data_IF_786258390775
#
_entry.id   IF_786258390775
#
_cell.length_a   1.000
_cell.length_b   1.000
_cell.length_c   1.000
_cell.angle_alpha   90.00
_cell.angle_beta   90.00
_cell.angle_gamma   90.00
#
_symmetry.space_group_name_H-M   'P 1'
#
loop_
_entity.id
_entity.type
_entity.pdbx_description
1 polymer ?
#
# COMPACT_ATOMS: atom_id res chain seq x y z
N UNK A 1 23.64 12.99 7.08
CA UNK A 1 23.16 13.70 7.85
C UNK A 1 22.24 12.61 8.75
N UNK A 2 22.44 12.95 9.84
CA UNK A 2 21.75 12.54 11.13
C UNK A 2 20.35 12.42 10.73
N UNK A 3 18.99 11.61 10.89
CA UNK A 3 17.31 12.08 10.99
C UNK A 3 16.94 12.48 12.18
N UNK A 4 17.87 12.54 13.25
CA UNK A 4 17.03 13.19 13.96
C UNK A 4 17.43 15.37 13.73
N UNK A 5 18.56 15.51 13.10
CA UNK A 5 18.57 17.09 12.62
C UNK A 5 17.64 17.50 11.47
N UNK A 6 17.49 16.35 10.50
CA UNK A 6 16.25 16.38 9.80
C UNK A 6 14.81 16.49 10.46
N UNK A 7 14.57 16.05 11.29
CA UNK A 7 12.89 16.01 11.95
C UNK A 7 12.79 17.24 12.64
N UNK A 8 13.96 17.94 13.27
CA UNK A 8 14.41 19.26 13.98
C UNK A 8 14.26 20.09 12.96
N UNK A 9 14.53 19.77 11.64
CA UNK A 9 14.62 21.18 10.49
C UNK A 9 12.49 21.04 10.53
N UNK A 10 12.09 19.96 10.53
CA UNK A 10 10.59 20.01 10.36
C UNK A 10 10.05 20.59 10.99
N UNK A 11 10.24 20.19 12.62
CA UNK A 11 9.64 20.82 13.63
C UNK A 11 10.11 22.58 13.94
N UNK A 12 11.11 22.88 13.52
CA UNK A 12 11.34 24.16 13.69
C UNK A 12 11.04 25.04 12.35
N UNK A 13 10.47 24.50 11.27
CA UNK A 13 9.93 25.24 10.08
C UNK A 13 11.19 25.76 9.46
N UNK A 14 12.59 25.25 9.50
CA UNK A 14 13.24 25.52 8.71
C UNK A 14 13.21 25.85 7.24
N UNK A 15 12.10 25.67 6.46
CA UNK A 15 12.22 26.03 5.33
C UNK A 15 10.50 26.22 4.85
N UNK A 16 10.21 26.93 6.34
CA UNK A 16 8.53 27.73 6.19
C UNK A 16 8.27 28.04 5.39
N UNK A 17 9.37 29.16 4.99
CA UNK A 17 8.64 30.04 4.03
C UNK A 17 7.94 29.82 2.60
N UNK A 18 9.47 29.10 2.22
CA UNK A 18 9.34 27.91 0.61
C UNK A 18 7.99 27.08 0.75
N UNK A 19 7.62 26.37 1.91
CA UNK A 19 6.44 25.15 1.74
C UNK A 19 5.09 26.43 1.99
N UNK A 20 5.17 27.32 2.68
CA UNK A 20 3.81 28.46 2.22
C UNK A 20 3.90 28.88 1.12
N UNK A 21 4.69 29.46 0.78
CA UNK A 21 4.99 29.79 -0.80
C UNK A 21 4.28 28.96 -2.20
N UNK A 22 4.61 27.16 -1.63
CA UNK A 22 4.12 26.43 -2.29
C UNK A 22 2.63 26.17 -1.95
N UNK A 23 2.27 26.29 -0.88
CA UNK A 23 0.61 25.97 -0.39
C UNK A 23 -0.15 26.82 -0.82
N UNK A 24 0.48 28.49 -1.04
CA UNK A 24 -0.01 29.47 -1.71
C UNK A 24 -0.35 28.86 -3.07
N UNK A 25 0.45 28.57 -4.23
CA UNK A 25 0.50 27.95 -5.09
C UNK A 25 -0.87 27.00 -5.84
N UNK A 26 -0.94 26.20 -4.35
CA UNK A 26 -2.05 25.11 -4.32
C UNK A 26 -3.56 25.27 -3.81
N UNK A 27 -3.39 26.81 -3.09
CA UNK A 27 -4.76 27.15 -2.98
C UNK A 27 -5.34 28.33 -4.05
N UNK A 28 -4.60 28.83 -4.63
CA UNK A 28 -4.90 29.51 -5.95
C UNK A 28 -4.86 28.45 -7.46
N UNK A 29 -5.05 26.93 -7.30
CA UNK A 29 -5.23 26.53 -8.07
C UNK A 29 -3.73 26.15 -9.17
N UNK A 30 -2.90 26.79 -8.71
CA UNK A 30 -1.60 27.00 -9.77
C UNK A 30 -0.49 25.80 -9.41
N UNK A 31 -0.99 24.88 -9.93
CA UNK A 31 -0.38 23.14 -10.00
C UNK A 31 1.07 23.36 -10.27
N UNK A 32 1.45 23.73 -11.56
CA UNK A 32 2.36 23.86 -11.88
C UNK A 32 3.90 24.78 -10.93
N UNK A 33 3.35 26.09 -10.04
CA UNK A 33 3.94 26.75 -9.41
C UNK A 33 4.47 25.57 -8.34
N UNK A 34 3.20 25.07 -7.86
CA UNK A 34 3.56 24.15 -6.71
C UNK A 34 4.54 23.53 -6.36
N UNK A 35 4.95 22.60 -7.74
CA UNK A 35 5.74 21.94 -8.23
C UNK A 35 6.90 22.54 -8.62
N UNK A 36 7.01 23.82 -9.02
CA UNK A 36 8.10 24.30 -9.37
C UNK A 36 8.98 24.54 -8.06
N UNK A 37 8.35 24.88 -7.16
CA UNK A 37 8.97 25.34 -5.52
C UNK A 37 9.29 24.44 -4.84
N UNK A 38 8.10 22.77 -4.98
CA UNK A 38 8.70 22.23 -3.85
C UNK A 38 10.08 20.84 -4.06
N UNK A 39 10.21 21.32 -5.62
CA UNK A 39 11.25 20.47 -6.21
C UNK A 39 12.58 21.03 -5.96
N UNK A 40 12.22 22.44 -5.62
CA UNK A 40 13.55 23.43 -5.03
C UNK A 40 13.62 23.01 -3.64
N UNK A 41 12.82 22.41 -2.86
CA UNK A 41 12.86 22.15 -1.41
C UNK A 41 14.20 21.06 -1.26
N UNK A 42 14.96 21.02 -0.02
CA UNK A 42 15.61 20.15 0.15
C UNK A 42 15.27 19.09 -0.04
N UNK A 43 15.51 18.00 -0.40
CA UNK A 43 15.51 16.42 0.11
C UNK A 43 16.24 15.53 0.03
N UNK A 44 15.54 14.56 1.51
CA UNK A 44 16.74 13.40 2.12
C UNK A 44 15.78 12.03 1.83
N UNK A 45 16.44 11.25 1.97
CA UNK A 45 16.40 9.71 1.95
C UNK A 45 16.53 8.97 2.93
N UNK A 46 15.41 8.76 3.80
CA UNK A 46 15.37 8.16 5.23
C UNK A 46 15.54 6.51 4.91
N UNK A 47 15.30 5.86 3.56
CA UNK A 47 15.58 4.66 3.92
C UNK A 47 17.42 3.88 3.69
N UNK A 48 18.01 4.96 3.92
CA UNK A 48 19.47 4.63 3.30
C UNK A 48 20.27 6.05 2.81
N UNK A 49 21.60 6.14 2.80
CA UNK A 49 22.51 6.47 2.55
C UNK A 49 23.16 6.05 1.28
N UNK A 50 23.85 7.01 0.23
CA UNK A 50 24.13 6.41 -1.02
C UNK A 50 25.19 7.14 -1.54
N UNK A 51 26.38 6.97 -2.08
CA UNK A 51 27.60 7.68 -3.00
C UNK A 51 27.57 9.11 -3.39
N UNK A 52 27.15 8.51 -4.52
CA UNK A 52 26.97 9.62 -5.99
C UNK A 52 25.80 9.95 -6.26
N UNK A 53 25.15 9.89 -5.32
CA UNK A 53 23.81 10.23 -5.92
C UNK A 53 22.48 9.51 -5.16
N UNK A 54 21.14 8.97 -6.04
CA UNK A 54 20.27 8.41 -4.61
C UNK A 54 19.78 7.13 -5.86
N UNK A 55 20.45 6.98 -6.48
CA UNK A 55 19.98 5.36 -7.40
C UNK A 55 19.95 4.55 -6.35
N UNK A 56 18.94 3.18 -6.59
CA UNK A 56 18.97 2.19 -5.48
C UNK A 56 20.04 1.67 -5.86
N UNK A 57 20.79 1.37 -6.87
CA UNK A 57 22.37 0.74 -6.76
C UNK A 57 22.67 1.37 -5.57
N UNK A 58 23.19 2.60 -5.58
CA UNK A 58 24.30 3.25 -5.15
C UNK A 58 23.99 3.44 -3.55
N UNK A 59 22.85 2.00 -2.84
CA UNK A 59 22.58 2.58 -1.20
C UNK A 59 24.22 1.88 -0.69
N UNK A 60 24.81 2.08 -0.17
CA UNK A 60 26.04 1.85 0.72
C UNK A 60 25.17 1.90 2.18
N UNK A 61 24.41 2.25 2.69
CA UNK A 61 23.90 2.33 4.10
C UNK A 61 22.33 2.32 4.26
N UNK A 62 22.00 0.77 4.37
CA UNK A 62 20.31 0.89 4.51
C UNK A 62 19.80 0.89 6.28
N UNK A 63 19.39 2.16 6.22
CA UNK A 63 18.64 2.65 7.42
C UNK A 63 17.22 1.22 8.11
N UNK A 64 17.02 0.55 7.39
CA UNK A 64 16.00 -0.70 7.86
C UNK A 64 14.80 0.45 8.15
N UNK A 65 14.44 1.78 7.54
CA UNK A 65 13.37 2.63 7.58
C UNK A 65 12.66 2.79 6.43
N UNK A 66 11.18 3.02 6.48
CA UNK A 66 10.16 2.98 5.28
C UNK A 66 9.49 4.39 5.27
N UNK A 67 9.15 5.36 4.60
CA UNK A 67 9.03 6.02 4.51
C UNK A 67 7.22 6.11 4.19
N UNK A 68 6.35 6.47 5.12
CA UNK A 68 4.72 6.59 5.04
C UNK A 68 4.53 7.94 4.15
N UNK A 69 3.57 7.71 3.06
CA UNK A 69 3.22 8.99 2.39
C UNK A 69 1.88 8.71 1.54
N UNK A 70 0.99 9.71 2.66
CA UNK A 70 -0.38 9.53 2.65
C UNK A 70 -0.64 11.09 2.30
N UNK A 71 -0.95 10.98 0.80
CA UNK A 71 -1.68 12.50 0.02
C UNK A 71 -2.94 12.36 -0.49
N UNK A 72 -3.79 13.08 -0.85
CA UNK A 72 -5.25 13.53 -1.12
C UNK A 72 -6.07 13.06 -0.08
N UNK A 73 -6.03 13.69 1.16
CA UNK A 73 -6.90 13.61 2.45
C UNK A 73 -7.63 14.83 2.16
N UNK A 74 -9.24 14.77 2.48
CA UNK A 74 -10.23 15.66 2.80
C UNK A 74 -10.02 16.13 4.25
N UNK A 75 -10.70 17.34 4.57
CA UNK A 75 -10.61 17.51 6.23
C UNK A 75 -10.91 16.82 6.87
N UNK A 76 -11.79 15.56 6.85
CA UNK A 76 -12.13 14.39 7.56
C UNK A 76 -11.52 13.53 7.85
N UNK A 77 -10.85 12.84 6.52
CA UNK A 77 -9.87 12.02 6.15
C UNK A 77 -8.83 12.57 6.88
N UNK A 78 -8.27 13.56 6.96
CA UNK A 78 -6.75 14.27 7.28
C UNK A 78 -6.99 14.06 9.07
N UNK A 79 -8.24 14.64 9.67
CA UNK A 79 -8.08 14.09 11.15
C UNK A 79 -8.20 13.31 11.42
N UNK A 80 -8.68 12.31 10.57
CA UNK A 80 -8.81 10.25 11.39
C UNK A 80 -7.86 9.86 11.58
N UNK A 81 -7.09 10.18 9.94
CA UNK A 81 -5.45 9.81 9.72
C UNK A 81 -4.68 10.42 10.86
N UNK A 82 -4.33 11.32 11.56
CA UNK A 82 -3.61 12.41 12.38
C UNK A 82 -4.14 11.09 13.58
N UNK A 83 -5.59 10.47 13.97
CA UNK A 83 -5.51 9.80 15.58
C UNK A 83 -4.69 7.97 14.99
N UNK A 84 -4.99 7.86 14.11
CA UNK A 84 -4.94 6.60 13.59
C UNK A 84 -3.09 6.51 13.38
N UNK A 85 -2.36 7.62 13.14
CA UNK A 85 -0.85 7.58 13.01
C UNK A 85 -0.36 7.67 14.18
N UNK A 86 -1.49 8.75 15.40
CA UNK A 86 -1.01 8.69 16.88
C UNK A 86 -0.82 6.82 17.75
N UNK A 87 -1.95 6.22 17.09
CA UNK A 87 -2.21 5.25 17.99
C UNK A 87 -1.70 4.20 17.16
N UNK A 88 -1.08 3.70 16.02
CA UNK A 88 -0.66 3.00 15.62
C UNK A 88 0.72 2.71 16.24
N UNK A 89 1.01 1.40 16.47
CA UNK A 89 2.76 1.09 17.44
C UNK A 89 3.60 1.21 16.51
N UNK A 90 3.53 0.96 14.80
CA UNK A 90 4.65 0.79 14.09
C UNK A 90 4.87 2.09 13.39
N UNK A 91 4.14 3.32 13.53
CA UNK A 91 4.48 4.92 13.35
C UNK A 91 5.24 5.50 14.29
N UNK A 92 6.90 5.37 14.19
CA UNK A 92 7.52 5.88 14.81
C UNK A 92 7.85 7.67 14.63
N UNK A 93 7.44 8.32 13.47
CA UNK A 93 7.28 9.63 13.09
C UNK A 93 6.61 9.89 12.33
N UNK A 94 5.45 11.17 12.51
CA UNK A 94 4.85 11.61 11.11
C UNK A 94 4.70 12.99 11.74
N UNK A 95 4.45 13.45 9.93
CA UNK A 95 3.88 15.24 9.69
C UNK A 95 3.28 15.56 9.09
N UNK A 96 3.15 16.98 8.98
CA UNK A 96 2.24 17.27 7.32
C UNK A 96 3.31 17.20 6.50
N UNK A 97 2.92 16.91 5.18
CA UNK A 97 3.38 16.88 3.62
C UNK A 97 3.22 18.17 3.60
N UNK A 98 4.40 18.43 2.35
CA UNK A 98 5.04 19.63 1.86
C UNK A 98 3.39 20.37 1.78
N UNK A 99 2.68 19.69 0.66
CA UNK A 99 1.36 20.38 0.22
C UNK A 99 0.19 20.57 1.35
N UNK A 100 0.34 20.15 2.49
CA UNK A 100 -0.52 20.43 3.75
C UNK A 100 -1.86 19.76 3.35
N UNK A 101 -1.80 18.40 2.51
CA UNK A 101 -3.43 17.94 2.15
C UNK A 101 -2.71 16.14 2.42
N UNK A 102 -2.11 16.27 3.10
CA UNK A 102 -1.39 14.50 3.90
C UNK A 102 -0.54 14.13 4.48
N UNK A 103 -0.22 13.19 4.56
CA UNK A 103 0.78 13.02 6.49
C UNK A 103 2.47 12.47 5.76
N UNK A 104 3.44 12.90 5.98
CA UNK A 104 4.48 11.51 5.46
C UNK A 104 5.13 11.10 7.11
N UNK A 105 5.40 10.27 6.95
CA UNK A 105 6.29 9.28 8.19
C UNK A 105 6.96 8.67 7.81
N UNK A 106 7.81 7.65 9.43
CA UNK A 106 8.55 6.71 8.89
C UNK A 106 8.13 5.30 9.88
N UNK A 107 8.57 4.34 9.66
CA UNK A 107 8.19 3.02 9.83
C UNK A 107 9.47 2.48 10.43
N UNK A 108 9.60 1.52 11.52
CA UNK A 108 11.39 1.01 11.43
C UNK A 108 11.40 -0.51 11.04
N UNK A 109 11.43 -1.13 10.43
CA UNK A 109 11.13 -2.32 9.40
C UNK A 109 12.28 -3.15 10.48
N UNK A 110 11.66 -4.62 10.86
CA UNK A 110 12.67 -5.68 11.02
C UNK A 110 12.27 -6.47 10.19
N UNK A 111 13.18 -7.37 9.51
CA UNK A 111 13.09 -8.24 8.67
C UNK A 111 13.42 -9.65 9.09
N UNK A 112 12.44 -10.64 8.91
CA UNK A 112 12.69 -12.30 9.12
C UNK A 112 14.33 -12.93 8.73
N UNK A 113 15.05 -13.10 9.36
CA UNK A 113 16.38 -13.86 9.13
C UNK A 113 16.28 -14.60 7.55
N UNK A 114 15.18 -15.22 7.38
CA UNK A 114 15.17 -15.94 6.10
C UNK A 114 15.20 -15.22 4.68
N UNK A 115 14.46 -13.94 4.74
CA UNK A 115 14.89 -12.83 3.84
C UNK A 115 16.18 -12.23 3.60
N UNK A 116 16.77 -12.36 4.06
CA UNK A 116 18.40 -11.78 4.42
C UNK A 116 19.49 -12.02 2.84
N UNK A 117 18.75 -13.59 2.17
CA UNK A 117 19.47 -13.89 1.05
C UNK A 117 18.67 -13.19 0.00
N UNK A 118 17.64 -12.38 0.07
CA UNK A 118 16.72 -11.75 -0.63
C UNK A 118 17.38 -10.45 -1.18
N UNK A 119 17.71 -10.03 -1.97
CA UNK A 119 18.44 -8.59 -2.47
C UNK A 119 17.19 -7.65 -1.85
N UNK A 120 18.39 -6.18 -1.23
CA UNK A 120 17.80 -5.02 -0.44
C UNK A 120 16.52 -4.56 -1.27
N UNK A 121 16.52 -4.07 -2.61
CA UNK A 121 15.26 -3.63 -3.14
C UNK A 121 14.24 -4.47 -3.36
N UNK A 122 14.11 -5.70 -3.61
CA UNK A 122 13.03 -6.46 -3.72
C UNK A 122 12.54 -6.54 -2.16
N UNK A 123 13.12 -7.11 -1.29
CA UNK A 123 13.06 -7.11 0.60
C UNK A 123 12.50 -5.78 1.06
N UNK A 124 13.26 -4.49 0.62
CA UNK A 124 12.38 -3.38 0.90
C UNK A 124 10.73 -2.98 0.17
N UNK A 125 10.53 -3.68 -1.13
CA UNK A 125 9.09 -3.79 -1.88
C UNK A 125 8.52 -4.68 -1.08
N UNK A 126 8.74 -5.70 -0.53
CA UNK A 126 8.08 -6.42 -0.02
C UNK A 126 7.12 -6.03 1.41
N UNK A 127 8.52 -5.31 1.98
CA UNK A 127 8.45 -4.42 3.34
C UNK A 127 6.93 -3.37 2.79
N UNK A 128 6.70 -2.65 1.51
CA UNK A 128 6.43 -2.01 1.60
C UNK A 128 4.53 -2.81 1.19
N UNK A 129 5.04 -3.67 0.44
CA UNK A 129 3.93 -3.96 0.08
C UNK A 129 3.08 -4.86 1.50
N UNK A 130 3.57 -5.25 2.43
CA UNK A 130 2.84 -5.60 3.61
C UNK A 130 2.51 -4.70 4.54
N UNK A 131 3.36 -3.63 4.43
CA UNK A 131 3.18 -2.54 5.29
C UNK A 131 1.71 -1.53 4.85
N UNK A 132 1.11 -1.22 3.25
CA UNK A 132 0.43 -0.79 2.55
C UNK A 132 -0.77 -2.13 2.90
N UNK A 133 -0.68 -2.97 3.01
CA UNK A 133 -1.77 -4.29 3.11
C UNK A 133 -2.36 -3.82 4.41
N UNK A 134 -1.64 -3.67 5.44
CA UNK A 134 -1.55 -3.21 6.64
C UNK A 134 -2.46 -2.42 7.05
N UNK A 135 -2.22 -1.13 6.36
CA UNK A 135 -2.47 0.15 7.20
C UNK A 135 -3.77 0.19 6.03
N UNK A 136 -3.82 -0.72 5.08
CA UNK A 136 -5.27 -0.33 4.36
C UNK A 136 -5.97 -1.02 4.94
N UNK A 137 -5.75 -2.45 5.41
CA UNK A 137 -6.65 -3.22 5.96
C UNK A 137 -7.21 -2.65 7.37
N UNK A 138 -6.82 -2.22 8.42
CA UNK A 138 -7.11 -1.45 9.44
C UNK A 138 -7.35 -0.27 9.58
N UNK A 139 -6.97 0.65 8.76
CA UNK A 139 -7.29 1.76 8.69
C UNK A 139 -8.01 2.22 7.37
N UNK A 140 -7.55 1.66 6.29
CA UNK A 140 -8.51 2.59 4.84
C UNK A 140 -7.26 2.95 3.92
N UNK A 141 -6.38 3.40 4.96
CA UNK A 141 -4.67 4.00 4.73
C UNK A 141 -4.16 3.74 3.11
N UNK A 142 -4.21 4.72 2.58
CA UNK A 142 -3.43 4.22 1.47
C UNK A 142 -1.81 4.93 0.73
N UNK A 143 -1.21 4.18 0.98
CA UNK A 143 0.44 4.77 0.85
C UNK A 143 0.40 5.33 -0.64
N UNK A 144 1.70 6.10 -1.08
CA UNK A 144 1.73 6.07 -2.09
C UNK A 144 3.16 5.04 -2.61
N UNK A 145 2.94 4.68 -3.95
CA UNK A 145 3.57 3.38 -4.52
C UNK A 145 5.09 3.76 -4.37
N UNK A 146 5.56 5.00 -4.76
CA UNK A 146 6.46 5.29 -4.83
C UNK A 146 7.60 4.74 -3.35
N UNK A 147 7.01 4.59 -2.37
CA UNK A 147 7.80 4.37 -1.40
C UNK A 147 8.17 3.43 -0.94
N UNK A 148 7.93 1.73 -2.20
CA UNK A 148 8.42 1.19 -2.46
C UNK A 148 9.86 1.35 -2.95
N UNK A 149 10.19 2.17 -3.17
CA UNK A 149 11.18 2.75 -3.87
C UNK A 149 12.57 3.09 -2.64
N UNK A 150 13.83 2.24 -2.09
CA UNK A 150 14.72 1.98 -0.84
C UNK A 150 15.15 4.09 -1.50
N UNK A 151 15.22 4.17 -2.88
CA UNK A 151 16.11 5.84 -2.48
C UNK A 151 15.21 6.54 -3.30
N UNK A 152 13.60 6.53 -2.40
CA UNK A 152 12.55 7.45 -1.95
C UNK A 152 13.30 8.91 -1.49
N UNK A 153 13.48 10.01 -2.47
CA UNK A 153 13.19 11.12 -2.11
C UNK A 153 11.95 11.77 -1.44
N UNK A 154 12.65 12.45 0.00
CA UNK A 154 11.41 13.09 0.98
C UNK A 154 11.63 14.31 0.73
N UNK A 155 11.04 15.48 0.39
CA UNK A 155 11.47 16.75 0.32
C UNK A 155 10.71 17.05 1.78
N UNK A 156 11.84 18.29 2.27
CA UNK A 156 11.32 18.72 3.58
C UNK A 156 10.24 19.70 3.55
N UNK A 157 9.84 19.31 4.73
CA UNK A 157 8.54 19.82 5.13
C UNK A 157 8.47 20.63 6.56
N UNK A 158 7.61 21.29 7.23
CA UNK A 158 7.47 22.25 7.70
C UNK A 158 6.46 22.18 8.98
N UNK A 159 6.35 21.58 9.87
CA UNK A 159 5.38 21.30 10.70
C UNK A 159 5.74 21.37 12.15
N UNK A 160 5.07 22.27 12.77
CA UNK A 160 5.53 22.67 14.27
C UNK A 160 5.22 21.10 15.61
N UNK A 161 3.78 21.09 14.65
CA UNK A 161 3.23 20.00 15.25
C UNK A 161 3.99 18.24 14.70
N UNK A 162 4.94 18.51 14.10
CA UNK A 162 5.58 17.19 13.81
C UNK A 162 5.90 15.78 15.23
N UNK A 163 5.14 14.89 15.08
CA UNK A 163 4.87 13.68 16.22
C UNK A 163 6.28 13.03 15.59
N UNK A 164 6.90 12.77 16.91
CA UNK A 164 8.08 12.08 16.82
C UNK A 164 7.83 10.79 17.93
N UNK A 165 7.19 9.71 18.34
CA UNK A 165 6.99 9.03 19.22
C UNK A 165 8.77 8.65 19.86
N UNK A 166 8.94 8.77 21.59
CA UNK A 166 9.70 7.99 22.15
C UNK A 166 10.05 6.35 21.84
N UNK A 167 9.23 5.98 21.53
CA UNK A 167 8.96 4.30 21.35
C UNK A 167 8.09 4.39 20.28
N UNK A 168 8.54 3.38 19.84
CA UNK A 168 7.65 2.74 18.22
C UNK A 168 7.97 0.95 18.52
N UNK A 169 7.20 0.32 18.14
CA UNK A 169 7.33 -1.17 17.38
C UNK A 169 8.07 -1.21 16.32
N UNK A 170 8.84 -2.07 16.03
CA UNK A 170 9.29 -2.74 14.88
C UNK A 170 8.64 -3.16 13.90
N UNK A 171 8.18 -2.67 12.80
CA UNK A 171 7.05 -3.57 11.77
C UNK A 171 8.09 -4.70 11.60
N UNK A 172 7.41 -6.00 11.48
CA UNK A 172 8.47 -7.12 11.09
C UNK A 172 7.47 -7.75 9.97
N UNK A 173 8.55 -7.72 9.00
CA UNK A 173 9.13 -8.00 7.21
C UNK A 173 8.97 -9.49 7.27
N UNK A 174 7.87 -10.54 6.99
CA UNK A 174 8.02 -11.95 6.68
C UNK A 174 8.18 -12.30 5.32
N UNK A 175 8.49 -13.52 4.85
CA UNK A 175 8.06 -14.17 3.42
C UNK A 175 6.72 -14.01 3.23
N UNK A 176 6.49 -13.44 2.64
CA UNK A 176 5.27 -13.36 1.06
C UNK A 176 4.19 -14.45 1.61
N UNK A 177 3.28 -14.58 2.58
CA UNK A 177 2.49 -15.74 2.82
C UNK A 177 1.95 -15.74 1.64
N UNK A 178 1.82 -15.12 0.89
CA UNK A 178 0.65 -15.35 -0.35
C UNK A 178 1.22 -16.24 -1.28
N UNK A 179 3.11 -16.21 -1.02
CA UNK A 179 3.75 -16.90 -2.16
C UNK A 179 4.08 -18.49 -1.28
N UNK A 180 3.47 -19.04 -0.43
CA UNK A 180 3.55 -19.96 0.12
C UNK A 180 2.81 -21.38 -0.73
N UNK A 181 3.05 -21.36 -2.09
CA UNK A 181 3.15 -22.72 -2.57
C UNK A 181 3.94 -22.91 -3.45
N UNK A 182 5.38 -23.75 -2.84
CA UNK A 182 6.69 -24.28 -4.22
C UNK A 182 5.47 -25.26 -5.03
N UNK A 183 6.09 -25.13 -6.41
CA UNK A 183 5.78 -25.49 -7.21
C UNK A 183 6.85 -27.19 -7.41
N UNK A 184 5.89 -28.06 -7.49
CA UNK A 184 6.08 -29.63 -7.37
C UNK A 184 6.08 -29.79 -9.06
N UNK A 185 6.87 -28.83 -9.83
CA UNK A 185 7.29 -29.57 -11.22
C UNK A 185 8.71 -29.07 -11.68
N UNK A 186 9.83 -29.38 -11.05
CA UNK A 186 10.47 -29.83 -11.40
C UNK A 186 11.32 -31.62 -11.25
N UNK A 187 10.95 -32.25 -11.75
CA UNK A 187 11.63 -33.87 -12.07
C UNK A 187 13.28 -33.50 -12.08
N UNK A 188 14.10 -34.02 -11.44
CA UNK A 188 15.46 -34.76 -11.31
C UNK A 188 15.82 -35.29 -10.17
N UNK A 189 15.86 -36.75 -10.18
CA UNK A 189 16.79 -37.50 -9.29
C UNK A 189 17.94 -36.92 -8.59
N UNK A 190 17.68 -37.26 -7.01
CA UNK A 190 18.82 -38.01 -6.71
C UNK A 190 18.31 -38.18 -5.36
N UNK A 191 18.32 -39.38 -4.37
CA UNK A 191 18.33 -39.55 -3.11
C UNK A 191 19.09 -38.88 -2.06
N UNK A 192 18.62 -38.30 -0.95
CA UNK A 192 18.91 -38.72 0.47
C UNK A 192 18.35 -37.57 1.60
N UNK A 193 17.18 -38.62 2.80
CA UNK A 193 16.95 -37.95 4.10
C UNK A 193 16.31 -36.68 4.06
N UNK A 194 14.98 -36.24 4.41
CA UNK A 194 14.40 -35.10 4.71
C UNK A 194 14.51 -35.45 6.43
N UNK A 195 14.99 -34.16 7.38
CA UNK A 195 14.50 -33.78 8.79
C UNK A 195 13.67 -32.96 8.19
N UNK A 196 12.32 -33.79 8.55
CA UNK A 196 11.49 -33.07 8.95
C UNK A 196 11.06 -31.63 9.11
N UNK A 197 11.01 -30.60 8.59
CA UNK A 197 10.65 -29.51 9.02
C UNK A 197 8.87 -29.29 8.96
N UNK A 198 8.26 -29.38 9.99
CA UNK A 198 7.09 -28.67 10.14
C UNK A 198 6.33 -27.98 9.10
N UNK A 199 5.99 -27.85 8.28
CA UNK A 199 5.85 -26.76 6.69
C UNK A 199 4.03 -26.69 7.83
N UNK A 200 3.61 -25.60 8.30
CA UNK A 200 2.38 -25.36 9.05
C UNK A 200 1.17 -25.73 7.59
N UNK A 201 0.98 -26.17 7.18
CA UNK A 201 -0.01 -26.73 6.17
C UNK A 201 -0.83 -25.19 6.35
N UNK A 202 -1.16 -24.02 6.03
CA UNK A 202 -2.32 -22.83 6.08
C UNK A 202 -3.79 -24.27 5.51
N UNK A 203 -4.81 -24.38 6.25
CA UNK A 203 -5.97 -24.94 6.25
C UNK A 203 -6.53 -24.44 5.02
N UNK A 204 -7.26 -25.20 4.35
CA UNK A 204 -8.29 -24.93 3.16
C UNK A 204 -9.00 -23.93 3.81
N UNK A 205 -9.09 -23.30 3.70
CA UNK A 205 -10.37 -22.08 3.14
C UNK A 205 -11.42 -22.39 3.20
N UNK A 206 -12.18 -22.35 4.64
CA UNK A 206 -13.66 -22.83 4.93
C UNK A 206 -14.30 -21.48 4.41
N UNK A 207 -15.03 -21.46 3.10
CA UNK A 207 -15.75 -20.50 2.73
C UNK A 207 -17.34 -20.41 3.19
N UNK A 208 -17.60 -21.69 3.93
CA UNK A 208 -18.88 -22.03 4.46
C UNK A 208 -18.70 -20.68 5.64
N UNK A 209 -17.92 -20.45 6.44
CA UNK A 209 -17.39 -19.20 7.99
C UNK A 209 -17.86 -17.96 7.42
N UNK A 210 -17.39 -18.02 6.15
CA UNK A 210 -17.40 -16.74 5.73
C UNK A 210 -19.11 -16.27 4.80
N UNK A 211 -19.66 -17.53 3.83
CA UNK A 211 -21.10 -17.14 3.52
C UNK A 211 -21.80 -17.12 4.73
N UNK A 212 -21.95 -17.86 5.96
CA UNK A 212 -23.00 -17.56 7.14
C UNK A 212 -22.59 -17.02 7.99
N UNK A 213 -21.80 -15.66 7.51
CA UNK A 213 -21.61 -14.27 8.24
C UNK A 213 -21.84 -13.26 7.92
N UNK A 214 -22.51 -13.42 6.05
CA UNK A 214 -22.70 -12.33 5.01
C UNK A 214 -24.47 -11.97 4.62
N UNK A 215 -24.75 -11.54 6.29
CA UNK A 215 -26.22 -11.18 6.19
C UNK A 215 -26.31 -9.55 6.08
N UNK A 216 -25.32 -8.94 5.38
CA UNK A 216 -25.45 -7.28 5.57
C UNK A 216 -25.32 -6.49 4.56
N UNK A 217 -25.12 -7.28 3.43
CA UNK A 217 -25.10 -6.46 1.87
C UNK A 217 -26.27 -5.56 1.67
N UNK A 218 -26.58 -4.08 2.19
CA UNK A 218 -27.86 -3.50 1.28
C UNK A 218 -27.77 -3.39 0.01
N UNK A 219 -26.93 -3.00 -0.44
CA UNK A 219 -26.58 -2.75 -1.85
C UNK A 219 -26.01 -3.70 -3.06
N UNK A 220 -26.56 -5.17 -2.66
CA UNK A 220 -25.39 -6.19 -3.01
C UNK A 220 -25.84 -6.37 -4.49
N UNK A 221 -27.60 -6.28 -4.77
CA UNK A 221 -27.74 -6.61 -6.81
C UNK A 221 -27.59 -5.26 -6.91
N UNK A 222 -27.30 -3.93 -7.10
CA UNK A 222 -26.72 -2.86 -7.24
C UNK A 222 -25.38 -2.93 -7.88
N UNK A 223 -24.56 -3.09 -6.98
CA UNK A 223 -23.35 -3.31 -6.61
C UNK A 223 -22.87 -4.21 -8.09
N UNK A 224 -23.34 -5.21 -7.78
CA UNK A 224 -23.03 -6.42 -8.48
C UNK A 224 -23.32 -6.40 -10.16
N UNK A 225 -24.87 -5.73 -10.54
CA UNK A 225 -24.94 -4.98 -11.68
C UNK A 225 -23.68 -4.43 -12.23
N UNK A 226 -23.52 -3.54 -11.32
CA UNK A 226 -21.94 -2.33 -11.59
C UNK A 226 -21.15 -2.90 -12.05
N UNK A 227 -20.68 -3.80 -11.14
CA UNK A 227 -19.09 -4.77 -11.21
C UNK A 227 -19.15 -5.28 -12.58
N UNK A 228 -20.56 -6.21 -12.60
CA UNK A 228 -20.96 -6.89 -13.99
C UNK A 228 -20.64 -6.11 -15.22
N UNK A 229 -21.25 -4.95 -15.26
CA UNK A 229 -20.88 -3.62 -16.25
C UNK A 229 -19.40 -3.71 -16.63
N UNK A 230 -19.18 -3.24 -15.51
CA UNK A 230 -17.21 -2.75 -15.72
C UNK A 230 -16.63 -3.92 -16.35
N UNK A 231 -16.49 -4.85 -15.63
CA UNK A 231 -15.67 -6.21 -15.99
C UNK A 231 -16.43 -6.56 -17.48
N UNK A 232 -17.40 -6.50 -18.01
CA UNK A 232 -17.29 -6.41 -19.71
C UNK A 232 -16.59 -5.72 -20.32
N UNK A 233 -16.90 -4.34 -19.97
CA UNK A 233 -16.20 -2.96 -20.81
C UNK A 233 -14.74 -3.46 -20.67
N UNK A 234 -14.19 -3.45 -19.54
CA UNK A 234 -12.33 -3.91 -19.18
C UNK A 234 -12.06 -4.89 -20.33
N UNK A 235 -12.93 -6.13 -20.30
CA UNK A 235 -12.79 -7.35 -20.89
C UNK A 235 -12.83 -7.32 -21.98
N UNK A 236 -13.98 -6.25 -22.83
CA UNK A 236 -13.77 -5.97 -24.68
C UNK A 236 -12.79 -5.04 -25.18
N UNK A 237 -12.39 -4.55 -23.89
CA UNK A 237 -10.69 -3.36 -23.71
C UNK A 237 -9.33 -4.25 -23.98
N UNK A 238 -9.32 -5.35 -23.14
CA UNK A 238 -8.12 -6.07 -22.65
C UNK A 238 -7.60 -5.32 -21.91
N UNK A 239 -8.25 -4.56 -20.71
CA UNK A 239 -7.86 -3.62 -20.25
C UNK A 239 -7.82 -4.40 -18.63
N UNK A 240 -7.12 -4.14 -17.84
CA UNK A 240 -6.84 -4.64 -16.06
C UNK A 240 -7.14 -3.49 -15.43
N UNK A 241 -7.97 -3.53 -14.04
CA UNK A 241 -7.59 -2.72 -13.67
C UNK A 241 -6.98 -3.31 -11.84
N UNK A 242 -6.54 -4.51 -12.25
CA UNK A 242 -5.47 -5.08 -10.75
C UNK A 242 -3.99 -5.45 -11.37
N UNK A 243 -3.62 -5.10 -12.07
CA UNK A 243 -1.94 -4.95 -12.70
C UNK A 243 -1.26 -4.45 -11.94
N UNK A 244 -1.27 -3.94 -11.10
CA UNK A 244 -0.23 -3.33 -10.08
C UNK A 244 -0.95 -4.06 -8.44
N UNK A 245 0.00 -4.26 -7.79
CA UNK A 245 -0.24 -4.95 -6.27
C UNK A 245 -1.10 -4.28 -5.06
N UNK A 246 -1.04 -2.38 -5.43
CA UNK A 246 -1.72 -2.04 -4.78
C UNK A 246 -2.99 -1.70 -4.64
N UNK A 247 -3.32 -1.73 -6.46
CA UNK A 247 -5.13 -1.75 -7.61
C UNK A 247 -5.80 -3.33 -6.75
N UNK A 248 -4.68 -3.92 -6.82
CA UNK A 248 -4.91 -5.38 -6.65
C UNK A 248 -5.46 -5.72 -5.33
N UNK A 249 -4.95 -5.25 -4.06
CA UNK A 249 -5.42 -5.08 -2.76
C UNK A 249 -6.45 -4.42 -2.73
N UNK A 250 -6.68 -3.19 -3.08
CA UNK A 250 -8.04 -2.45 -3.44
C UNK A 250 -8.76 -2.90 -4.07
N UNK A 251 -9.11 -3.25 -4.90
CA UNK A 251 -9.83 -4.01 -5.85
C UNK A 251 -10.58 -5.29 -5.05
N UNK A 252 -9.94 -5.94 -4.46
CA UNK A 252 -10.42 -6.75 -3.37
C UNK A 252 -11.16 -6.65 -2.22
N UNK A 253 -10.66 -5.80 -1.51
CA UNK A 253 -10.85 -4.81 -0.54
C UNK A 253 -12.93 -3.98 -0.86
N UNK A 254 -12.70 -3.23 -2.40
CA UNK A 254 -13.62 -2.90 -2.51
C UNK A 254 -14.70 -3.68 -3.08
N UNK A 255 -14.47 -5.20 -3.40
CA UNK A 255 -15.57 -6.16 -3.68
C UNK A 255 -15.69 -6.44 -2.42
N UNK A 256 -15.10 -6.89 -1.29
CA UNK A 256 -15.26 -7.53 0.05
C UNK A 256 -16.70 -6.52 0.56
N UNK A 257 -16.22 -5.21 0.74
CA UNK A 257 -17.48 -4.65 0.79
C UNK A 257 -18.42 -4.17 0.54
N UNK A 258 -18.74 -4.49 -0.80
CA UNK A 258 -19.69 -3.92 -1.63
C UNK A 258 -20.94 -5.02 -2.30
N UNK A 259 -20.16 -6.62 -2.24
CA UNK A 259 -21.03 -7.43 -2.83
C UNK A 259 -20.66 -8.66 -1.79
N UNK A 260 -21.61 -9.29 -1.95
CA UNK A 260 -21.94 -10.80 -1.05
C UNK A 260 -20.49 -12.15 -1.65
N UNK A 261 -19.84 -12.43 -0.71
CA UNK A 261 -18.94 -13.56 -1.12
C UNK A 261 -18.62 -14.22 -2.01
N UNK A 262 -20.10 -15.06 -2.10
CA UNK A 262 -20.43 -16.02 -3.54
C UNK A 262 -19.80 -15.25 -4.63
N UNK A 263 -20.62 -14.29 -5.01
CA UNK A 263 -20.32 -13.28 -6.19
C UNK A 263 -19.53 -12.46 -6.13
N UNK A 264 -18.94 -11.58 -4.95
CA UNK A 264 -17.50 -11.05 -5.10
C UNK A 264 -16.36 -12.13 -5.64
N UNK A 265 -16.46 -13.56 -5.08
CA UNK A 265 -15.08 -14.49 -5.18
C UNK A 265 -15.09 -14.17 -6.75
N UNK A 266 -16.29 -14.60 -7.19
CA UNK A 266 -16.03 -14.85 -8.65
C UNK A 266 -15.66 -13.77 -9.67
N UNK A 267 -16.18 -12.74 -9.17
CA UNK A 267 -15.82 -11.09 -10.12
C UNK A 267 -14.73 -10.95 -9.65
N UNK A 268 -14.17 -10.63 -8.38
CA UNK A 268 -12.69 -10.09 -8.31
C UNK A 268 -11.83 -11.33 -9.05
N UNK A 269 -12.11 -12.78 -9.26
CA UNK A 269 -11.56 -13.66 -9.87
C UNK A 269 -11.20 -13.20 -11.61
N UNK A 270 -12.60 -13.01 -11.74
CA UNK A 270 -13.03 -12.23 -13.52
C UNK A 270 -11.83 -11.19 -13.31
N UNK A 271 -11.53 -10.08 -12.87
CA UNK A 271 -11.02 -8.86 -12.93
C UNK A 271 -9.81 -9.32 -12.90
N UNK A 272 -8.65 -10.16 -12.26
CA UNK A 272 -7.70 -10.85 -12.18
C UNK A 272 -7.37 -11.69 -12.81
N UNK A 273 -8.30 -12.31 -13.48
CA UNK A 273 -7.56 -13.30 -14.94
C UNK A 273 -7.59 -12.17 -16.14
N UNK A 274 -8.38 -10.52 -16.50
CA UNK A 274 -7.55 -9.88 -16.99
C UNK A 274 -6.42 -9.24 -17.42
N UNK A 275 -5.52 -9.66 -15.96
CA UNK A 275 -3.46 -10.12 -15.92
C UNK A 275 -3.31 -10.38 -16.82
N UNK A 276 -3.90 -11.46 -17.18
CA UNK A 276 -3.00 -12.95 -17.98
C UNK A 276 -2.32 -13.70 -17.50
N UNK A 277 -0.98 -13.41 -17.91
CA UNK A 277 0.37 -14.09 -17.66
C UNK A 277 0.70 -13.81 -16.33
N UNK A 278 0.46 -12.79 -16.01
CA UNK A 278 1.31 -12.23 -14.59
C UNK A 278 -0.08 -12.66 -13.26
N UNK A 279 -1.35 -12.91 -13.55
CA UNK A 279 -2.56 -13.10 -12.42
C UNK A 279 -2.24 -14.31 -12.15
N UNK A 280 -1.85 -14.92 -11.14
CA UNK A 280 -2.01 -16.02 -10.21
C UNK A 280 -3.35 -16.06 -9.51
N UNK A 281 -3.88 -17.35 -9.99
CA UNK A 281 -5.45 -18.08 -9.09
C UNK A 281 -5.59 -18.08 -7.47
N UNK A 282 -4.46 -18.82 -7.38
CA UNK A 282 -4.52 -19.18 -5.65
C UNK A 282 -3.96 -17.97 -5.26
N UNK A 283 -3.32 -16.98 -5.27
CA UNK A 283 -2.58 -15.82 -4.54
C UNK A 283 -3.64 -15.03 -4.74
N UNK A 284 -4.76 -15.06 -5.61
CA UNK A 284 -5.82 -14.03 -5.76
C UNK A 284 -7.01 -14.68 -4.88
N UNK A 285 -7.40 -16.04 -5.03
CA UNK A 285 -8.36 -16.25 -4.16
C UNK A 285 -7.98 -16.52 -2.85
N UNK A 286 -6.44 -16.42 -2.06
CA UNK A 286 -6.08 -15.97 -1.20
C UNK A 286 -6.85 -14.50 -0.60
N UNK A 287 -6.20 -13.39 -1.41
CA UNK A 287 -6.11 -12.49 -0.86
C UNK A 287 -7.79 -11.81 -0.97
N UNK A 288 -8.77 -12.58 -1.92
CA UNK A 288 -10.15 -12.32 -1.60
C UNK A 288 -10.91 -12.47 -0.29
N UNK A 289 -10.17 -14.00 -0.19
CA UNK A 289 -10.97 -14.90 1.15
C UNK A 289 -10.34 -13.65 2.44
N UNK A 290 -9.17 -13.67 2.42
CA UNK A 290 -8.69 -12.37 3.27
C UNK A 290 -9.21 -11.18 3.55
N UNK A 291 -9.39 -10.64 2.56
CA UNK A 291 -10.45 -9.18 2.14
C UNK A 291 -11.95 -9.47 2.93
N UNK A 292 -12.31 -10.47 2.92
CA UNK A 292 -13.65 -10.53 3.66
C UNK A 292 -14.06 -11.28 4.77
N UNK A 293 -12.53 -11.75 5.29
CA UNK A 293 -12.83 -12.20 6.58
C UNK A 293 -12.48 -11.22 7.74
N UNK A 294 -11.36 -10.21 6.70
CA UNK A 294 -11.03 -8.81 8.10
C UNK A 294 -11.70 -7.73 7.63
N UNK A 295 -12.41 -7.56 6.95
CA UNK A 295 -13.35 -6.65 6.23
C UNK A 295 -14.06 -5.59 7.47
N UNK A 296 -13.18 -4.55 7.60
CA UNK A 296 -13.56 -3.37 8.65
C UNK A 296 -14.61 -2.09 8.12
N UNK A 297 -14.85 -2.45 6.43
CA UNK A 297 -15.73 -1.84 5.61
C UNK A 297 -15.44 -0.21 5.33
N UNK A 298 -14.09 -0.08 5.10
CA UNK A 298 -13.23 1.33 4.66
C UNK A 298 -12.87 1.30 3.36
N UNK A 299 -13.36 0.11 2.81
CA UNK A 299 -13.08 0.32 1.28
C UNK A 299 -14.61 0.03 0.83
N UNK A 300 -14.70 0.48 -0.58
CA UNK A 300 -16.13 0.79 -0.97
C UNK A 300 -15.93 0.76 -2.47
N UNK A 301 -16.86 -0.02 -3.20
CA UNK A 301 -17.17 0.04 -5.07
C UNK A 301 -16.43 1.56 -5.55
N UNK A 302 -16.62 2.74 -4.78
CA UNK A 302 -16.01 3.91 -5.58
C UNK A 302 -14.63 3.94 -5.70
N UNK A 303 -13.55 2.84 -5.10
CA UNK A 303 -12.27 2.55 -5.74
C UNK A 303 -12.21 1.85 -7.42
N UNK A 304 -13.40 0.66 -7.72
CA UNK A 304 -13.13 0.41 -8.47
C UNK A 304 -13.54 1.71 -9.66
N UNK A 305 -14.77 2.49 -9.14
CA UNK A 305 -14.93 2.97 -10.23
C UNK A 305 -14.34 3.87 -10.41
N UNK A 306 -13.18 4.63 -9.64
CA UNK A 306 -12.28 5.38 -10.34
C UNK A 306 -11.16 5.17 -10.86
N UNK A 307 -10.93 3.32 -10.65
CA UNK A 307 -10.13 2.90 -11.51
C UNK A 307 -10.39 2.67 -12.66
N UNK A 308 -11.46 2.17 -12.98
CA UNK A 308 -12.15 2.12 -14.31
C UNK A 308 -12.46 3.60 -14.80
N UNK A 309 -12.32 4.74 -14.48
CA UNK A 309 -12.28 5.87 -14.94
C UNK A 309 -10.87 6.25 -15.61
N UNK A 310 -10.19 6.04 -14.70
CA UNK A 310 -8.49 6.24 -15.20
C UNK A 310 -8.33 5.20 -16.49
N UNK A 311 -9.12 4.06 -16.56
CA UNK A 311 -8.56 3.51 -17.86
C UNK A 311 -9.43 3.95 -18.75
N UNK A 312 -10.51 5.01 -18.60
CA UNK A 312 -11.09 5.80 -19.62
C UNK A 312 -12.74 4.81 -19.93
N UNK A 313 -12.95 3.95 -19.05
CA UNK A 313 -14.54 3.42 -18.87
C UNK A 313 -15.44 4.72 -18.35
N UNK A 314 -16.51 4.90 -19.39
CA UNK A 314 -17.44 6.01 -19.00
C UNK A 314 -18.40 4.68 -18.59
N UNK A 315 -19.20 5.51 -17.14
CA UNK A 315 -20.54 4.86 -16.65
C UNK A 315 -21.46 5.77 -16.88
N UNK A 316 -22.15 5.02 -18.02
CA UNK A 316 -23.15 5.67 -18.82
C UNK A 316 -24.07 5.78 -17.50
N UNK A 317 -24.93 7.14 -17.11
CA UNK A 317 -25.99 7.00 -16.08
C UNK A 317 -27.29 6.37 -16.22
#
# INVERSE_FOLDING_TARGET
MPIQRVLNGIRICAYGKEVDAARACLFNGDKPGYDAIKTKLPAVTFCGTFEKGHKADECNHYNSLLVIDIDKLDEILFEKTKKYLLEDPHVAAFWVSPSGKGYKGLVHLKYDDSLMEVNLKDRHTMAFRQLFLYLYEKYGIELDSSGKDICRLCYMSADEDIVVKEQAETFEVKPDVLDGVEDKTKKSSTKQNPKATVIRCIDPKDWNEIYGKATTYVNNGVNRSKLIYIYKKLRKRGISITSSYENWVKVAYAIASSVHPEKGKELFLDFCRLDGINHDEVRSERLIWKAYSQNLGRCSISTILYLAREKGIVLDK
#
